data_IF_876056187812
#
_entry.id   IF_876056187812
#
_cell.length_a   1.000
_cell.length_b   1.000
_cell.length_c   1.000
_cell.angle_alpha   90.00
_cell.angle_beta   90.00
_cell.angle_gamma   90.00
#
_symmetry.space_group_name_H-M   'P 1'
#
loop_
_entity.id
_entity.type
_entity.pdbx_description
1 polymer ?
#
# COMPACT_ATOMS: atom_id res chain seq x y z
N UNK A 1 -33.47 -3.76 11.29
CA UNK A 1 -32.87 -4.07 9.97
C UNK A 1 -31.77 -4.77 10.44
N UNK A 2 -32.18 -5.75 9.28
CA UNK A 2 -30.78 -6.71 9.35
C UNK A 2 -29.63 -6.27 8.50
N UNK A 3 -28.20 -7.55 9.25
CA UNK A 3 -27.05 -6.77 9.13
C UNK A 3 -27.03 -6.70 7.41
N UNK A 4 -27.74 -8.28 7.03
CA UNK A 4 -27.65 -7.94 5.71
C UNK A 4 -27.91 -7.00 5.17
N UNK A 5 -29.42 -6.34 5.25
CA UNK A 5 -30.11 -5.11 4.41
C UNK A 5 -29.26 -3.94 4.60
N UNK A 6 -28.00 -3.39 5.94
CA UNK A 6 -27.28 -2.68 5.70
C UNK A 6 -25.94 -2.92 4.85
N UNK A 7 -25.80 -4.04 4.22
CA UNK A 7 -24.39 -4.55 3.94
C UNK A 7 -25.30 -4.47 2.30
N UNK A 8 -26.35 -4.62 2.12
CA UNK A 8 -27.14 -4.46 0.44
C UNK A 8 -27.46 -2.99 0.06
N UNK A 9 -27.23 -2.48 1.36
CA UNK A 9 -27.65 -0.82 1.24
C UNK A 9 -26.59 -0.42 0.85
N UNK A 10 -25.29 -0.87 1.76
CA UNK A 10 -23.86 -0.04 0.93
C UNK A 10 -23.26 -0.12 -0.62
N UNK A 11 -23.74 -1.63 -0.89
CA UNK A 11 -23.54 -1.96 -2.57
C UNK A 11 -24.29 -1.45 -3.24
N UNK A 12 -25.45 -0.85 -3.00
CA UNK A 12 -26.43 -0.53 -3.69
C UNK A 12 -25.11 1.14 -4.86
N UNK A 13 -25.26 0.47 -6.30
CA UNK A 13 -24.74 1.19 -7.42
C UNK A 13 -22.78 1.01 -7.57
N UNK A 14 -22.80 -0.23 -6.37
CA UNK A 14 -21.20 -0.52 -6.21
C UNK A 14 -20.66 -1.36 -7.67
N UNK A 15 -19.77 -0.84 -8.62
CA UNK A 15 -19.30 -1.85 -9.94
C UNK A 15 -18.45 -2.57 -9.18
N UNK A 16 -18.46 -3.85 -8.70
CA UNK A 16 -17.29 -4.55 -8.45
C UNK A 16 -16.06 -5.11 -9.46
N UNK A 17 -16.63 -5.55 -10.24
CA UNK A 17 -15.93 -5.80 -11.90
C UNK A 17 -15.29 -4.38 -12.13
N UNK A 18 -15.60 -3.46 -12.04
CA UNK A 18 -14.77 -2.33 -12.47
C UNK A 18 -13.49 -1.74 -11.33
N UNK A 19 -14.15 -2.08 -10.13
CA UNK A 19 -13.12 -2.03 -9.21
C UNK A 19 -12.25 -3.02 -8.86
N UNK A 20 -12.63 -4.04 -9.38
CA UNK A 20 -11.88 -5.32 -9.15
C UNK A 20 -10.66 -5.00 -11.01
N UNK A 21 -10.81 -4.87 -11.91
CA UNK A 21 -10.10 -4.34 -13.07
C UNK A 21 -9.44 -2.89 -12.47
N UNK A 22 -9.51 -1.93 -11.94
CA UNK A 22 -9.15 -0.82 -11.58
C UNK A 22 -8.07 -1.69 -10.50
N UNK A 23 -8.20 -2.25 -9.35
CA UNK A 23 -7.29 -2.75 -8.79
C UNK A 23 -6.11 -3.75 -9.45
N UNK A 24 -6.64 -4.16 -10.29
CA UNK A 24 -5.81 -5.29 -11.55
C UNK A 24 -4.78 -4.26 -11.49
N UNK A 25 -5.22 -3.35 -12.60
CA UNK A 25 -4.36 -2.46 -13.32
C UNK A 25 -3.86 -1.83 -12.62
N UNK A 26 -3.86 -1.20 -11.35
CA UNK A 26 -2.99 -0.82 -10.25
C UNK A 26 -1.78 -1.94 -9.78
N UNK A 27 -1.68 -2.57 -9.35
CA UNK A 27 -1.34 -3.81 -8.92
C UNK A 27 -0.26 -4.00 -10.21
N UNK A 28 -0.34 -4.07 -12.09
CA UNK A 28 0.38 -4.25 -12.36
C UNK A 28 1.15 -3.21 -12.46
N UNK A 29 0.84 -1.63 -12.40
CA UNK A 29 1.89 -0.41 -12.44
C UNK A 29 3.03 -0.77 -11.55
N UNK A 30 2.42 -0.56 -10.42
CA UNK A 30 3.13 -1.17 -8.94
C UNK A 30 3.90 -1.97 -9.31
N UNK A 31 3.54 -3.37 -10.10
CA UNK A 31 4.79 -4.34 -9.90
C UNK A 31 6.21 -3.65 -11.09
N UNK A 32 5.79 -2.83 -11.92
CA UNK A 32 6.70 -2.48 -13.06
C UNK A 32 7.68 -1.32 -12.15
N UNK A 33 6.52 -0.46 -11.86
CA UNK A 33 7.81 0.37 -10.79
C UNK A 33 8.52 -0.01 -9.68
N UNK A 34 7.93 -1.20 -8.99
CA UNK A 34 9.03 -1.96 -8.52
C UNK A 34 10.23 -2.80 -8.90
N UNK A 35 9.85 -2.80 -10.10
CA UNK A 35 10.87 -3.63 -11.13
C UNK A 35 12.38 -2.03 -11.40
N UNK A 36 11.38 -1.29 -12.39
CA UNK A 36 12.18 0.19 -12.74
C UNK A 36 12.76 0.47 -11.47
N UNK A 37 12.55 0.54 -10.31
CA UNK A 37 13.14 1.10 -9.32
C UNK A 37 14.80 0.07 -8.63
N UNK A 38 14.14 -1.16 -8.98
CA UNK A 38 15.14 -2.31 -8.18
C UNK A 38 16.08 -2.33 -9.17
N UNK A 39 15.81 -2.18 -10.96
CA UNK A 39 17.34 -2.25 -11.57
C UNK A 39 17.89 -0.99 -11.47
N UNK A 40 17.59 0.18 -11.21
CA UNK A 40 18.13 0.91 -11.11
C UNK A 40 19.28 1.52 -10.01
N UNK A 41 19.18 -0.06 -8.82
CA UNK A 41 20.15 0.55 -7.35
C UNK A 41 20.91 -0.51 -7.94
N UNK A 42 22.50 0.19 -8.02
CA UNK A 42 23.53 -0.50 -8.13
C UNK A 42 23.71 -1.63 -7.01
N UNK A 43 24.52 -2.89 -7.25
CA UNK A 43 24.63 -3.86 -6.57
C UNK A 43 25.70 -3.45 -5.21
N UNK A 44 25.35 -2.81 -4.28
CA UNK A 44 25.90 -2.66 -3.05
C UNK A 44 25.94 -0.86 -2.48
N UNK A 45 24.64 0.02 -2.99
CA UNK A 45 24.24 1.03 -2.77
C UNK A 45 23.36 0.74 -1.56
N UNK A 46 23.31 1.41 -0.78
CA UNK A 46 22.72 1.57 0.90
C UNK A 46 21.65 2.28 0.34
N UNK A 47 20.47 1.33 0.36
CA UNK A 47 18.64 1.49 0.42
C UNK A 47 18.33 2.21 1.44
N UNK A 48 17.44 3.90 1.32
CA UNK A 48 17.61 4.48 2.45
C UNK A 48 16.49 3.54 2.93
N UNK A 49 16.46 3.00 3.72
CA UNK A 49 15.34 2.77 4.83
C UNK A 49 14.89 3.65 4.96
N UNK A 50 13.56 3.85 4.43
CA UNK A 50 12.15 4.82 4.94
C UNK A 50 11.82 4.46 5.68
N UNK A 51 12.90 5.43 7.24
CA UNK A 51 12.45 4.64 8.47
C UNK A 51 11.12 5.54 9.21
N UNK A 52 10.18 4.83 9.08
CA UNK A 52 9.37 5.37 9.54
C UNK A 52 9.21 4.63 11.13
N UNK A 53 9.39 5.44 11.68
CA UNK A 53 9.52 6.14 13.18
C UNK A 53 11.07 5.81 13.80
N UNK A 54 11.84 6.53 14.26
CA UNK A 54 12.96 7.34 15.08
C UNK A 54 12.05 8.07 16.24
N UNK A 55 11.42 7.03 17.03
CA UNK A 55 10.80 7.98 18.66
C UNK A 55 12.33 7.77 19.34
N UNK A 56 13.35 8.50 19.41
CA UNK A 56 14.18 8.15 20.19
C UNK A 56 13.59 8.41 21.79
N UNK A 57 14.04 6.65 21.85
CA UNK A 57 14.07 6.44 23.66
C UNK A 57 15.44 6.83 24.18
N UNK A 58 15.88 8.18 24.17
CA UNK A 58 17.25 8.40 24.43
C UNK A 58 17.08 9.11 26.35
N UNK A 59 16.92 7.85 27.26
CA UNK A 59 17.14 7.72 28.74
C UNK A 59 18.82 8.85 28.86
N UNK A 60 18.66 9.85 29.30
CA UNK A 60 20.22 9.86 30.13
C UNK A 60 20.12 10.75 31.46
N UNK A 61 20.52 9.72 32.48
CA UNK A 61 20.21 10.26 34.09
C UNK A 61 21.35 11.52 34.23
N UNK A 62 21.08 12.64 34.83
CA UNK A 62 21.39 12.86 36.30
C UNK A 62 20.41 14.19 37.18
#
# INVERSE_FOLDING_TARGET
>A
MALSEQTAARLVGFDELGAQMQISTLTAIEADLRRALSADVPPGAPVPRVGVGSREDGRADT
#
